data_IF_835515223972
#
_entry.id   IF_835515223972
#
_cell.length_a   1.000
_cell.length_b   1.000
_cell.length_c   1.000
_cell.angle_alpha   90.00
_cell.angle_beta   90.00
_cell.angle_gamma   90.00
#
_symmetry.space_group_name_H-M   'P 1'
#
loop_
_entity.id
_entity.type
_entity.pdbx_description
1 polymer ?
#
# COMPACT_ATOMS: atom_id res chain seq x y z
N UNK A 1 21.71 2.75 -19.86
CA UNK A 1 20.49 3.65 -20.13
C UNK A 1 19.31 2.76 -20.50
N UNK A 2 19.13 2.24 -21.39
CA UNK A 2 17.83 1.27 -21.93
C UNK A 2 17.56 -0.05 -20.57
N UNK A 3 18.69 0.26 -19.86
CA UNK A 3 17.58 -0.60 -18.54
C UNK A 3 17.22 0.63 -17.78
N UNK A 4 17.46 1.16 -17.51
CA UNK A 4 16.68 2.32 -16.75
C UNK A 4 15.57 3.03 -17.37
N UNK A 5 15.22 2.54 -18.69
CA UNK A 5 14.14 3.38 -19.48
C UNK A 5 13.09 2.09 -19.16
N UNK A 6 13.78 0.86 -19.21
CA UNK A 6 12.61 -0.26 -19.43
C UNK A 6 12.48 -0.90 -17.77
N UNK A 7 12.84 -0.17 -16.51
CA UNK A 7 12.82 -0.47 -15.00
C UNK A 7 11.61 0.44 -14.59
N UNK A 8 11.79 1.94 -15.15
CA UNK A 8 11.16 2.82 -15.48
C UNK A 8 9.45 2.27 -16.11
N UNK A 9 9.80 1.81 -17.43
CA UNK A 9 8.54 1.56 -18.01
C UNK A 9 7.68 0.13 -17.31
N UNK A 10 8.24 -0.66 -16.42
CA UNK A 10 7.68 -1.58 -15.84
C UNK A 10 7.13 -1.19 -14.38
N UNK A 11 8.11 -0.19 -13.26
CA UNK A 11 7.76 0.46 -12.56
C UNK A 11 6.04 1.20 -12.58
N UNK A 12 6.15 1.86 -13.37
CA UNK A 12 4.69 2.69 -13.77
C UNK A 12 3.91 1.80 -14.63
N UNK A 13 3.84 0.89 -14.78
CA UNK A 13 2.92 -0.24 -15.43
C UNK A 13 2.88 -0.42 -16.93
N UNK A 14 3.47 0.69 -17.72
CA UNK A 14 3.43 1.03 -19.28
C UNK A 14 3.87 -0.34 -19.73
N UNK A 15 3.51 -1.65 -19.26
CA UNK A 15 3.35 -2.69 -20.27
C UNK A 15 3.74 -2.78 -21.56
N UNK A 16 2.50 -2.04 -22.44
CA UNK A 16 3.11 -1.95 -24.00
C UNK A 16 4.38 -0.95 -24.46
N UNK A 17 4.64 -0.25 -23.62
CA UNK A 17 5.30 0.52 -23.89
C UNK A 17 6.67 -0.20 -23.49
N UNK A 18 6.69 -0.83 -22.48
CA UNK A 18 7.85 -1.73 -22.02
C UNK A 18 8.32 -2.97 -23.01
N UNK A 19 6.93 -3.69 -23.59
CA UNK A 19 7.26 -4.45 -24.86
C UNK A 19 7.88 -3.70 -26.36
N UNK A 20 7.33 -2.82 -26.75
CA UNK A 20 8.06 -2.10 -27.51
C UNK A 20 9.38 -1.73 -27.63
N UNK A 21 9.53 -1.12 -26.43
CA UNK A 21 11.07 -0.63 -25.98
C UNK A 21 12.42 -1.75 -26.18
N UNK A 22 11.85 -3.03 -25.60
CA UNK A 22 12.23 -4.14 -25.54
C UNK A 22 12.86 -4.34 -27.10
N UNK A 23 12.05 -4.63 -27.52
CA UNK A 23 12.03 -4.91 -29.31
C UNK A 23 12.73 -4.27 -29.95
N UNK A 24 12.49 -2.76 -29.74
CA UNK A 24 13.43 -2.14 -30.58
C UNK A 24 14.50 -1.78 -29.81
N UNK A 25 15.17 -1.62 -29.05
CA UNK A 25 16.21 -1.26 -28.13
C UNK A 25 17.05 -2.81 -27.98
N UNK A 26 16.42 -4.27 -28.57
CA UNK A 26 16.80 -5.19 -28.92
C UNK A 26 17.35 -5.65 -28.05
N UNK A 27 16.83 -5.85 -26.05
CA UNK A 27 17.78 -6.03 -25.25
C UNK A 27 16.94 -7.62 -25.45
N UNK A 28 17.96 -8.52 -25.43
CA UNK A 28 17.94 -9.88 -24.74
C UNK A 28 17.80 -9.85 -23.06
N UNK A 29 16.06 -10.13 -22.95
CA UNK A 29 15.29 -10.70 -21.73
C UNK A 29 16.14 -12.04 -21.62
N UNK A 30 16.97 -13.28 -21.83
CA UNK A 30 16.99 -14.24 -21.74
C UNK A 30 18.63 -14.32 -21.03
N UNK A 31 19.36 -13.27 -21.10
CA UNK A 31 20.25 -12.86 -20.22
C UNK A 31 20.15 -12.94 -18.89
N UNK A 32 21.49 -13.17 -18.22
CA UNK A 32 21.05 -13.12 -16.41
C UNK A 32 20.87 -11.89 -15.95
N UNK A 33 21.82 -10.40 -16.48
CA UNK A 33 21.36 -9.57 -15.94
C UNK A 33 19.75 -8.87 -16.06
N UNK A 34 18.95 -9.33 -16.45
CA UNK A 34 17.78 -8.79 -17.26
C UNK A 34 16.84 -9.85 -16.52
N UNK A 35 17.32 -10.89 -15.88
CA UNK A 35 16.07 -11.89 -15.66
C UNK A 35 15.09 -11.21 -14.45
N UNK A 36 15.45 -10.65 -13.78
CA UNK A 36 14.13 -9.87 -12.95
C UNK A 36 13.57 -9.12 -13.68
N UNK A 37 13.84 -8.06 -14.52
CA UNK A 37 13.13 -7.57 -15.84
C UNK A 37 11.97 -8.43 -16.57
N UNK A 38 12.41 -10.17 -16.34
CA UNK A 38 11.53 -11.01 -17.14
C UNK A 38 10.34 -10.94 -15.76
N UNK A 39 10.68 -11.49 -14.92
CA UNK A 39 9.95 -11.90 -13.87
C UNK A 39 8.76 -10.73 -13.66
N UNK A 40 9.20 -8.94 -13.57
CA UNK A 40 8.76 -8.38 -13.43
C UNK A 40 7.53 -7.56 -15.32
N UNK A 41 8.26 -8.47 -16.02
CA UNK A 41 7.18 -8.35 -17.18
C UNK A 41 6.17 -9.65 -17.37
N UNK A 42 6.56 -10.26 -16.33
CA UNK A 42 5.45 -11.51 -16.61
C UNK A 42 3.86 -10.92 -16.57
N UNK A 43 3.37 -11.51 -17.41
CA UNK A 43 1.71 -10.79 -18.30
C UNK A 43 0.77 -10.43 -17.02
N UNK A 44 0.88 -10.67 -16.00
CA UNK A 44 -0.08 -10.84 -15.07
C UNK A 44 0.33 -10.33 -13.90
N UNK A 45 1.86 -9.08 -13.31
CA UNK A 45 2.23 -8.91 -12.44
C UNK A 45 2.12 -7.27 -12.32
N UNK A 46 2.28 -7.03 -13.79
CA UNK A 46 2.19 -5.54 -13.84
C UNK A 46 1.01 -5.03 -13.99
N UNK A 47 -0.12 -5.82 -14.40
CA UNK A 47 -1.49 -5.32 -14.93
C UNK A 47 -2.19 -6.03 -13.39
N UNK A 48 -1.98 -7.08 -12.24
CA UNK A 48 -2.13 -6.86 -10.84
C UNK A 48 -1.59 -5.96 -10.19
N UNK A 49 -0.50 -5.24 -10.28
CA UNK A 49 -0.30 -3.87 -9.61
C UNK A 49 -0.75 -2.34 -9.64
N UNK A 50 -1.01 -2.45 -11.14
CA UNK A 50 -1.96 -1.46 -11.33
C UNK A 50 -3.12 -1.45 -11.36
N UNK A 51 -4.07 -2.29 -11.17
CA UNK A 51 -5.13 -2.72 -10.82
C UNK A 51 -4.86 -2.28 -9.24
N UNK A 52 -4.23 -2.99 -8.49
CA UNK A 52 -4.23 -2.45 -6.84
C UNK A 52 -4.08 -1.02 -6.89
N UNK A 53 -3.58 -0.41 -6.93
CA UNK A 53 -2.98 1.44 -7.73
C UNK A 53 -4.75 1.41 -7.86
N UNK A 54 -5.34 0.94 -8.93
CA UNK A 54 -6.87 1.68 -8.93
C UNK A 54 -7.05 1.32 -7.74
N UNK A 55 -7.67 0.34 -7.20
CA UNK A 55 -8.44 0.44 -6.10
C UNK A 55 -7.91 1.45 -5.16
N UNK A 56 -6.44 1.47 -4.93
CA UNK A 56 -6.44 2.28 -3.76
C UNK A 56 -6.78 3.85 -4.36
N UNK A 57 -6.69 4.22 -5.15
CA UNK A 57 -7.17 5.74 -6.20
C UNK A 57 -8.57 5.97 -5.77
N UNK A 58 -9.51 4.87 -6.05
CA UNK A 58 -10.86 4.83 -6.09
C UNK A 58 -11.16 4.63 -4.76
N UNK A 59 -10.20 4.34 -3.89
CA UNK A 59 -11.07 4.32 -2.31
C UNK A 59 -11.07 2.98 -1.55
N UNK A 60 -11.24 1.89 -2.87
CA UNK A 60 -11.67 0.80 -2.65
C UNK A 60 -10.60 -0.49 -2.29
N UNK A 61 -10.19 -0.04 -0.72
CA UNK A 61 -9.06 -0.36 -0.17
C UNK A 61 -9.25 -1.58 0.17
N UNK A 62 -10.43 -2.51 0.71
CA UNK A 62 -10.21 -3.65 1.08
C UNK A 62 -10.53 -4.73 -0.17
N UNK A 63 -10.84 -4.34 -1.32
CA UNK A 63 -10.67 -4.83 -2.77
C UNK A 63 -8.93 -4.85 -2.62
N UNK A 64 -8.39 -3.85 -2.65
CA UNK A 64 -6.97 -3.35 -2.93
C UNK A 64 -6.17 -4.42 -1.73
N UNK A 65 -6.80 -4.45 -0.42
CA UNK A 65 -5.90 -5.47 0.27
C UNK A 65 -6.38 -7.18 0.03
N UNK A 66 -7.02 -7.57 -0.48
CA UNK A 66 -7.62 -9.44 -1.11
C UNK A 66 -6.39 -9.20 -1.90
N UNK A 67 -6.48 -7.96 -2.93
CA UNK A 67 -5.56 -8.42 -4.21
C UNK A 67 -4.01 -8.64 -3.72
N UNK A 68 -3.78 -7.88 -2.94
CA UNK A 68 -2.68 -8.08 -2.48
C UNK A 68 -2.23 -8.92 -1.60
N UNK A 69 -3.58 -9.51 -0.82
CA UNK A 69 -2.73 -11.00 -0.04
C UNK A 69 -2.69 -12.31 -1.48
N UNK A 70 -3.74 -12.17 -2.58
CA UNK A 70 -3.41 -13.18 -3.57
C UNK A 70 -2.63 -12.98 -4.43
N UNK A 71 -1.87 -11.71 -4.57
CA UNK A 71 -0.61 -11.35 -4.91
C UNK A 71 0.43 -12.43 -4.29
N UNK A 72 1.17 -11.14 -2.92
CA UNK A 72 1.86 -12.22 -1.96
C UNK A 72 1.10 -11.86 -0.83
N UNK A 73 0.97 -12.61 0.21
CA UNK A 73 0.13 -12.78 1.26
C UNK A 73 1.01 -12.38 2.45
N UNK A 74 2.18 -12.45 2.17
CA UNK A 74 3.34 -12.10 3.10
C UNK A 74 3.84 -10.78 3.51
N UNK A 75 3.24 -9.54 2.24
CA UNK A 75 3.43 -8.11 1.89
C UNK A 75 3.24 -7.65 3.35
N UNK A 76 1.76 -8.12 3.58
CA UNK A 76 1.07 -7.09 4.86
C UNK A 76 2.05 -7.43 5.89
N UNK A 77 2.13 -8.84 6.62
CA UNK A 77 2.99 -9.40 7.41
C UNK A 77 4.10 -8.76 7.51
N UNK A 78 4.77 -8.87 6.77
CA UNK A 78 6.24 -8.29 6.75
C UNK A 78 6.33 -6.12 6.61
N UNK A 79 5.76 -6.13 6.20
CA UNK A 79 5.76 -4.55 6.15
C UNK A 79 4.23 -4.10 6.97
N UNK A 80 4.38 -4.31 8.06
CA UNK A 80 3.09 -3.52 9.25
C UNK A 80 3.11 -1.93 9.11
N UNK A 81 3.76 -1.28 8.72
CA UNK A 81 3.48 0.29 8.10
C UNK A 81 2.53 -0.02 7.01
N UNK A 82 3.08 -0.54 5.46
CA UNK A 82 2.11 -0.78 4.88
C UNK A 82 0.84 -0.93 5.06
N UNK A 83 0.64 -2.19 6.12
CA UNK A 83 -0.66 -2.24 6.29
C UNK A 83 -1.79 -1.42 7.37
N UNK A 84 -0.86 -0.50 7.92
CA UNK A 84 -1.15 0.82 8.66
C UNK A 84 -1.82 1.80 8.06
N UNK A 85 -0.68 2.07 6.66
CA UNK A 85 -0.85 3.27 5.67
C UNK A 85 -2.27 2.99 5.21
N UNK A 86 -2.55 1.54 5.06
CA UNK A 86 -3.72 1.03 4.00
C UNK A 86 -5.29 1.49 5.17
N UNK A 87 -4.93 1.00 6.17
CA UNK A 87 -5.96 0.93 7.19
C UNK A 87 -6.51 2.45 7.59
N UNK A 88 -5.32 3.07 7.33
CA UNK A 88 -5.49 4.22 8.36
C UNK A 88 -6.38 5.01 6.95
N UNK A 89 -5.88 4.65 5.57
CA UNK A 89 -6.83 5.85 4.73
C UNK A 89 -7.93 4.96 4.27
N UNK A 90 -8.27 3.81 4.90
CA UNK A 90 -9.97 3.17 4.88
C UNK A 90 -10.66 4.37 6.05
N UNK A 91 -9.81 4.44 6.95
CA UNK A 91 -10.79 5.07 8.17
C UNK A 91 -10.84 6.81 7.76
N UNK A 92 -10.12 7.33 7.05
CA UNK A 92 -10.23 8.62 6.16
C UNK A 92 -11.31 8.53 5.17
N UNK A 93 -11.82 7.00 4.46
CA UNK A 93 -12.65 7.24 3.79
C UNK A 93 -14.47 7.47 4.30
N UNK A 94 -14.28 6.56 5.57
CA UNK A 94 -15.14 6.38 6.68
C UNK A 94 -15.35 7.84 7.09
N UNK A 95 -14.60 8.64 7.14
CA UNK A 95 -14.40 9.93 7.88
C UNK A 95 -15.39 10.55 6.60
N UNK A 96 -14.81 10.84 5.84
CA UNK A 96 -15.03 11.17 4.25
C UNK A 96 -16.95 11.14 4.38
N UNK A 97 -17.15 9.89 4.38
CA UNK A 97 -18.58 9.49 4.31
C UNK A 97 -20.10 10.13 5.64
N UNK A 98 -19.16 11.08 6.56
CA UNK A 98 -19.53 11.63 7.93
C UNK A 98 -20.14 10.24 8.94
N UNK A 99 -19.57 8.81 8.55
CA UNK A 99 -19.88 7.86 9.70
C UNK A 99 -18.67 7.95 10.91
N UNK A 100 -19.59 8.70 11.34
CA UNK A 100 -18.44 9.15 12.93
C UNK A 100 -18.58 7.53 14.02
N UNK A 101 -19.88 7.42 13.94
CA UNK A 101 -19.84 5.95 15.00
C UNK A 101 -18.93 4.95 14.34
N UNK A 102 -19.51 4.40 13.00
CA UNK A 102 -18.53 3.50 12.32
C UNK A 102 -16.83 3.60 12.16
N UNK A 103 -16.27 5.15 11.90
CA UNK A 103 -14.47 5.39 12.38
C UNK A 103 -14.55 5.05 13.96
N UNK A 104 -15.29 5.17 14.39
CA UNK A 104 -14.70 4.97 16.04
C UNK A 104 -14.69 3.24 16.14
N UNK A 105 -15.58 2.81 15.73
CA UNK A 105 -15.45 1.60 16.17
C UNK A 105 -14.37 0.80 15.08
N UNK A 106 -14.35 1.29 13.54
CA UNK A 106 -13.07 0.73 13.26
C UNK A 106 -11.78 1.36 13.53
N UNK A 107 -11.62 1.93 14.21
CA UNK A 107 -10.38 2.66 14.62
C UNK A 107 -10.04 1.72 15.65
N UNK A 108 -10.78 1.49 16.87
CA UNK A 108 -11.16 0.75 17.99
C UNK A 108 -10.57 -1.08 17.44
N UNK A 109 -10.91 -1.25 16.71
CA UNK A 109 -10.82 -3.04 16.08
C UNK A 109 -9.44 -3.05 15.35
N UNK A 110 -9.40 -2.23 14.60
CA UNK A 110 -8.44 -2.56 13.51
C UNK A 110 -6.69 -1.76 13.78
N UNK A 111 -7.16 -0.57 14.42
CA UNK A 111 -5.60 0.37 14.55
C UNK A 111 -5.08 0.31 15.77
N UNK A 112 -5.86 0.72 16.66
CA UNK A 112 -5.63 0.48 18.10
C UNK A 112 -4.92 -0.88 18.79
N UNK A 113 -4.96 -1.99 18.22
CA UNK A 113 -3.75 -3.06 18.19
C UNK A 113 -2.79 -3.27 18.07
N UNK A 114 -2.41 -2.78 17.50
CA UNK A 114 -1.28 -2.07 16.38
C UNK A 114 -0.20 -0.42 17.04
N UNK A 115 -1.33 0.27 17.50
CA UNK A 115 -0.95 1.56 18.16
C UNK A 115 -0.50 1.05 19.84
N UNK A 116 -1.26 0.53 20.48
CA UNK A 116 -0.87 -0.48 21.63
C UNK A 116 -0.42 -1.74 21.48
N UNK A 117 0.69 -2.22 21.14
CA UNK A 117 0.67 -3.87 21.33
C UNK A 117 1.17 -4.07 23.40
N UNK A 118 -0.27 -4.73 23.27
CA UNK A 118 0.25 -5.45 24.88
C UNK A 118 1.25 -5.64 25.34
N UNK A 119 2.16 -6.04 24.67
CA UNK A 119 3.35 -6.67 24.96
C UNK A 119 4.49 -5.44 24.53
N UNK A 120 4.21 -4.13 25.71
CA UNK A 120 5.37 -3.30 25.10
C UNK A 120 6.55 -3.45 25.67
N UNK A 121 7.02 -4.41 26.63
CA UNK A 121 8.16 -4.84 27.22
C UNK A 121 8.98 -5.44 26.30
N UNK A 122 8.68 -5.85 25.00
CA UNK A 122 9.61 -7.21 24.50
C UNK A 122 10.12 -6.62 23.06
N UNK A 123 9.35 -5.45 22.94
CA UNK A 123 9.64 -4.73 21.42
C UNK A 123 10.87 -4.30 21.21
N UNK A 124 11.23 -4.55 20.01
CA UNK A 124 12.59 -3.49 19.84
C UNK A 124 12.66 -2.03 19.61
N UNK A 125 13.33 -1.04 20.20
CA UNK A 125 13.31 0.28 20.23
C UNK A 125 13.00 0.82 19.14
N UNK A 126 12.94 -0.12 17.42
CA UNK A 126 12.21 0.16 16.40
C UNK A 126 10.78 0.25 16.37
N UNK A 127 10.67 -0.67 16.60
CA UNK A 127 8.72 -1.12 16.73
C UNK A 127 8.26 0.17 17.73
N UNK A 128 8.61 0.27 18.61
CA UNK A 128 8.12 0.97 19.58
C UNK A 128 8.19 2.53 19.04
N UNK A 129 9.22 2.96 18.02
CA UNK A 129 9.36 4.22 17.83
C UNK A 129 8.47 4.43 16.46
N UNK A 130 8.32 3.45 16.11
CA UNK A 130 6.85 2.93 14.91
C UNK A 130 5.22 3.40 15.14
N UNK A 131 5.50 2.34 16.24
CA UNK A 131 4.05 2.61 17.24
C UNK A 131 3.46 3.74 17.76
N UNK A 132 4.74 5.11 18.23
CA UNK A 132 4.63 5.95 18.49
C UNK A 132 4.45 6.59 17.36
N UNK A 133 4.83 6.84 15.94
CA UNK A 133 4.27 7.24 14.73
C UNK A 133 2.99 7.45 14.40
N UNK A 134 2.67 5.61 14.84
CA UNK A 134 1.09 5.46 14.26
C UNK A 134 0.50 6.68 15.25
N UNK A 135 0.78 5.80 16.37
CA UNK A 135 -0.23 6.80 17.72
C UNK A 135 -0.62 7.85 16.90
N UNK A 136 0.71 9.07 16.73
CA UNK A 136 0.53 10.37 16.32
C UNK A 136 -0.53 10.53 14.85
N UNK A 137 -0.42 9.94 13.61
CA UNK A 137 -1.10 9.69 12.87
C UNK A 137 -2.30 9.30 12.77
N UNK A 138 -2.72 8.01 13.90
CA UNK A 138 -4.18 8.09 14.15
C UNK A 138 -4.99 9.17 14.79
N UNK A 139 -4.28 9.66 15.81
CA UNK A 139 -4.46 11.16 16.62
C UNK A 139 -4.67 12.18 15.56
N UNK A 140 -4.08 12.39 14.74
CA UNK A 140 -4.54 13.92 12.87
C UNK A 140 -5.67 12.78 12.53
N UNK A 141 -5.99 11.92 12.55
CA UNK A 141 -6.75 11.62 11.35
C UNK A 141 -8.35 11.37 12.58
N UNK A 142 -7.92 11.12 13.83
CA UNK A 142 -9.57 11.32 14.89
C UNK A 142 -9.29 12.91 14.70
N UNK A 143 -8.53 13.52 15.15
CA UNK A 143 -8.93 15.71 14.61
C UNK A 143 -10.04 15.58 13.92
N UNK A 144 -9.70 15.03 12.74
CA UNK A 144 -10.41 15.46 11.53
C UNK A 144 -12.05 15.02 11.59
N UNK A 145 -12.32 14.01 12.86
CA UNK A 145 -13.83 13.88 13.04
C UNK A 145 -14.62 15.07 13.65
N UNK A 146 -13.17 15.50 14.39
CA UNK A 146 -13.91 16.57 15.27
C UNK A 146 -13.84 18.09 14.23
N UNK A 147 -13.04 17.85 13.30
CA UNK A 147 -13.35 19.14 12.69
C UNK A 147 -14.31 19.24 11.29
N UNK A 148 -14.74 18.30 11.06
CA UNK A 148 -15.91 18.34 10.04
C UNK A 148 -16.84 18.03 10.67
N UNK A 149 -16.97 17.76 11.93
CA UNK A 149 -18.44 18.00 13.25
C UNK A 149 -18.62 19.60 13.50
N UNK A 150 -17.48 19.97 12.84
CA UNK A 150 -17.65 22.25 13.30
C UNK A 150 -18.08 22.80 12.16
N UNK A 151 -18.27 22.09 10.66
CA UNK A 151 -18.91 22.42 9.31
C UNK A 151 -20.57 22.17 9.18
N UNK A 152 -20.96 22.21 10.36
CA UNK A 152 -22.32 22.03 9.90
C UNK A 152 -23.11 23.33 10.95
#
# INVERSE_FOLDING_TARGET
MNKLVLDFLIVEGYKEGALKFIKEAGIDLAHPLNKDLLIDLKEELIDQRMQVRKYILAGSIDQAIQLINEINPLILDQNQSLHFELRKQQLIDIIKENDIPGAIAFAQEHLTPKCMPSSADQLSAQEKALSEKFMRDLEKVMTLLIFEGFSQ
#
